data_IF_119010531636
#
_entry.id   IF_119010531636
#
_cell.length_a   1.000
_cell.length_b   1.000
_cell.length_c   1.000
_cell.angle_alpha   90.00
_cell.angle_beta   90.00
_cell.angle_gamma   90.00
#
_symmetry.space_group_name_H-M   'P 1'
#
loop_
_entity.id
_entity.type
_entity.pdbx_description
1 polymer ?
#
# COMPACT_ATOMS: atom_id res chain seq x y z
N UNK A 1 -35.26 6.39 -10.22
CA UNK A 1 -35.12 6.43 -8.62
C UNK A 1 -32.99 6.74 -8.92
N UNK A 2 -32.96 7.70 -8.97
CA UNK A 2 -31.24 7.90 -9.15
C UNK A 2 -30.29 7.61 -7.77
N UNK A 3 -29.62 6.06 -8.30
CA UNK A 3 -28.88 5.68 -7.42
C UNK A 3 -27.71 6.56 -6.96
N UNK A 4 -26.82 6.76 -5.47
CA UNK A 4 -26.60 7.50 -4.87
C UNK A 4 -24.60 6.98 -5.62
N UNK A 5 -24.34 7.67 -5.57
CA UNK A 5 -22.59 7.38 -5.95
C UNK A 5 -21.75 6.09 -5.06
N UNK A 6 -22.56 6.22 -3.79
CA UNK A 6 -22.01 5.16 -2.98
C UNK A 6 -22.35 3.98 -3.70
N UNK A 7 -23.69 3.85 -3.52
CA UNK A 7 -23.92 2.28 -4.37
C UNK A 7 -23.73 2.18 -5.49
N UNK A 8 -23.08 2.81 -6.62
CA UNK A 8 -22.56 2.75 -7.69
C UNK A 8 -21.00 2.26 -7.12
N UNK A 9 -20.34 2.85 -6.12
CA UNK A 9 -18.81 1.79 -5.52
C UNK A 9 -19.22 0.71 -5.10
N UNK A 10 -20.28 0.14 -4.73
CA UNK A 10 -20.54 -0.70 -3.86
C UNK A 10 -20.58 -2.14 -4.70
N UNK A 11 -21.23 -1.41 -6.01
CA UNK A 11 -21.77 -2.35 -7.29
C UNK A 11 -20.25 -2.65 -8.08
N UNK A 12 -19.42 -1.51 -8.15
CA UNK A 12 -18.35 -1.89 -8.54
C UNK A 12 -17.41 -2.97 -7.66
N UNK A 13 -16.94 -2.84 -6.11
CA UNK A 13 -16.70 -3.47 -5.63
C UNK A 13 -16.87 -5.44 -5.74
N UNK A 14 -18.51 -5.36 -5.57
CA UNK A 14 -18.86 -6.42 -5.37
C UNK A 14 -18.97 -7.17 -6.98
N UNK A 15 -18.65 -6.59 -8.36
CA UNK A 15 -18.56 -6.46 -9.13
C UNK A 15 -17.56 -7.39 -9.62
N UNK A 16 -16.06 -6.48 -9.16
CA UNK A 16 -14.62 -6.97 -9.27
C UNK A 16 -14.42 -8.07 -8.48
N UNK A 17 -15.02 -8.05 -7.17
CA UNK A 17 -14.84 -9.31 -6.52
C UNK A 17 -15.22 -10.99 -6.98
N UNK A 18 -16.34 -10.76 -7.54
CA UNK A 18 -17.14 -11.51 -8.05
C UNK A 18 -16.42 -12.22 -9.26
N UNK A 19 -16.42 -11.27 -10.28
CA UNK A 19 -15.17 -11.53 -11.34
C UNK A 19 -14.29 -12.25 -11.09
N UNK A 20 -13.17 -11.95 -10.43
CA UNK A 20 -12.45 -12.46 -9.60
C UNK A 20 -12.54 -14.03 -9.38
N UNK A 21 -13.30 -13.89 -8.33
CA UNK A 21 -13.75 -15.48 -7.72
C UNK A 21 -14.34 -16.16 -8.82
N UNK A 22 -14.75 -15.74 -10.00
CA UNK A 22 -15.42 -16.51 -11.13
C UNK A 22 -14.16 -17.11 -11.98
N UNK A 23 -13.37 -16.26 -12.30
CA UNK A 23 -11.69 -16.49 -12.54
C UNK A 23 -11.15 -17.85 -12.33
N UNK A 24 -11.34 -17.45 -10.71
CA UNK A 24 -10.75 -18.51 -9.58
C UNK A 24 -10.97 -19.90 -9.66
N UNK A 25 -12.26 -19.88 -9.51
CA UNK A 25 -13.11 -21.35 -9.97
C UNK A 25 -12.90 -21.91 -11.48
N UNK A 26 -13.31 -20.83 -12.05
CA UNK A 26 -12.95 -21.47 -13.82
C UNK A 26 -11.42 -22.39 -13.80
N UNK A 27 -10.59 -21.26 -13.27
CA UNK A 27 -8.76 -21.90 -13.55
C UNK A 27 -9.21 -23.13 -12.45
N UNK A 28 -9.56 -23.47 -11.11
CA UNK A 28 -10.06 -24.62 -10.51
C UNK A 28 -10.69 -25.79 -11.18
N UNK A 29 -11.50 -25.21 -12.04
CA UNK A 29 -12.65 -26.29 -13.07
C UNK A 29 -11.49 -27.01 -14.13
N UNK A 30 -10.94 -26.37 -14.84
CA UNK A 30 -10.02 -26.54 -15.83
C UNK A 30 -8.57 -27.00 -15.68
N UNK A 31 -7.88 -26.83 -14.40
CA UNK A 31 -6.85 -27.38 -13.81
C UNK A 31 -6.83 -28.94 -13.62
N UNK A 32 -5.95 -29.43 -14.74
CA UNK A 32 -5.49 -30.74 -14.28
C UNK A 32 -5.26 -30.90 -12.70
N UNK A 33 -5.89 -31.97 -12.37
CA UNK A 33 -5.95 -32.17 -11.05
C UNK A 33 -4.18 -33.17 -11.16
N UNK A 34 -3.10 -33.10 -10.65
CA UNK A 34 -2.16 -33.98 -10.31
C UNK A 34 -2.74 -34.49 -8.98
N UNK A 35 -1.55 -35.53 -9.12
CA UNK A 35 -0.98 -36.16 -7.23
C UNK A 35 -0.97 -35.05 -6.76
N UNK A 36 -1.36 -34.88 -5.09
CA UNK A 36 -0.69 -33.74 -4.07
C UNK A 36 0.75 -34.40 -4.38
N UNK A 37 1.85 -34.01 -4.55
CA UNK A 37 3.31 -34.81 -4.26
C UNK A 37 4.36 -33.54 -3.44
N UNK A 38 5.07 -34.07 -2.55
CA UNK A 38 5.10 -33.14 -1.31
C UNK A 38 6.48 -32.10 -2.12
N UNK A 39 6.77 -32.43 -3.26
CA UNK A 39 7.44 -31.61 -3.58
C UNK A 39 7.09 -30.39 -4.61
N UNK A 40 5.79 -30.63 -4.96
CA UNK A 40 5.09 -29.44 -5.73
C UNK A 40 3.89 -28.55 -4.48
N UNK A 41 4.33 -29.04 -3.06
CA UNK A 41 3.66 -28.42 -1.82
C UNK A 41 5.21 -27.55 -0.79
N UNK A 42 6.35 -27.68 -1.39
CA UNK A 42 7.49 -27.53 -0.98
C UNK A 42 7.63 -25.87 -1.44
N UNK A 43 7.76 -24.75 -1.13
CA UNK A 43 8.28 -23.78 -2.14
C UNK A 43 9.41 -23.92 -2.46
N UNK A 44 9.18 -22.93 -3.55
CA UNK A 44 10.07 -22.86 -4.49
C UNK A 44 11.81 -22.44 -4.01
N UNK A 45 12.56 -23.69 -4.47
CA UNK A 45 14.03 -23.41 -4.03
C UNK A 45 14.74 -23.66 -5.34
N UNK A 46 16.26 -22.97 -5.51
CA UNK A 46 16.89 -22.95 -6.41
C UNK A 46 17.70 -24.58 -6.68
N UNK A 47 16.64 -25.40 -6.51
CA UNK A 47 17.48 -26.97 -7.03
C UNK A 47 17.99 -27.70 -5.66
N UNK A 48 18.20 -26.45 -4.33
CA UNK A 48 18.76 -27.32 -3.34
C UNK A 48 17.79 -27.79 -2.39
N UNK A 49 18.24 -28.74 -1.21
CA UNK A 49 17.34 -28.94 0.01
C UNK A 49 17.46 -26.99 0.69
N UNK A 50 16.29 -27.43 1.29
CA UNK A 50 16.60 -25.96 2.63
C UNK A 50 17.18 -25.98 3.40
N UNK A 51 18.38 -25.08 3.55
CA UNK A 51 19.74 -25.63 4.61
C UNK A 51 19.38 -24.49 5.66
N UNK A 52 18.86 -24.63 6.44
CA UNK A 52 18.83 -24.26 7.50
C UNK A 52 17.42 -23.43 7.78
N UNK A 53 16.85 -22.66 8.58
CA UNK A 53 15.54 -21.85 9.31
C UNK A 53 15.77 -20.87 8.41
N UNK A 54 14.49 -20.37 7.96
CA UNK A 54 14.51 -19.16 7.29
C UNK A 54 14.06 -17.81 8.34
N UNK A 55 15.29 -17.55 9.00
CA UNK A 55 15.09 -16.11 9.92
C UNK A 55 15.43 -15.28 9.37
N UNK A 56 14.49 -14.62 8.63
CA UNK A 56 15.05 -13.22 8.18
C UNK A 56 15.16 -11.83 9.38
N UNK A 57 16.40 -11.28 9.38
CA UNK A 57 16.96 -10.54 10.40
C UNK A 57 15.49 -9.15 10.44
N UNK A 58 15.09 -8.90 11.68
CA UNK A 58 14.52 -7.66 11.11
C UNK A 58 15.18 -6.37 10.52
N UNK A 59 14.47 -5.99 10.10
CA UNK A 59 15.36 -4.73 9.11
C UNK A 59 14.15 -3.10 9.15
N UNK A 60 14.97 -2.52 10.37
CA UNK A 60 15.07 -1.34 10.52
C UNK A 60 14.36 -0.38 9.49
N UNK A 61 14.92 -0.71 8.47
CA UNK A 61 14.67 0.21 7.07
C UNK A 61 12.69 -0.01 6.46
N UNK A 62 12.92 -0.64 7.01
CA UNK A 62 11.24 -1.03 6.25
C UNK A 62 10.17 -0.37 7.26
N UNK A 63 10.63 -0.77 8.39
CA UNK A 63 9.48 0.33 9.79
C UNK A 63 10.25 1.70 9.32
N UNK A 64 11.46 2.26 9.37
CA UNK A 64 11.28 3.67 9.16
C UNK A 64 10.69 4.34 7.76
N UNK A 65 10.81 3.69 6.68
CA UNK A 65 9.86 3.66 5.73
C UNK A 65 8.28 4.01 5.84
N UNK A 66 7.61 2.68 6.79
CA UNK A 66 6.16 2.71 7.21
C UNK A 66 5.80 4.03 7.89
N UNK A 67 6.80 4.44 8.60
CA UNK A 67 6.65 5.57 9.64
C UNK A 67 6.39 6.43 9.22
N UNK A 68 7.59 6.98 8.42
CA UNK A 68 7.63 8.08 7.33
C UNK A 68 6.14 8.35 6.42
N UNK A 69 5.87 6.93 5.91
CA UNK A 69 4.43 7.19 4.91
C UNK A 69 3.35 7.33 6.23
N UNK A 70 3.27 6.88 7.16
CA UNK A 70 2.38 6.96 8.04
C UNK A 70 1.95 8.30 8.60
N UNK A 71 3.45 9.46 8.55
CA UNK A 71 3.53 10.97 9.07
C UNK A 71 3.00 11.26 8.03
N UNK A 72 3.46 11.49 6.70
CA UNK A 72 2.81 11.87 5.35
C UNK A 72 1.48 11.58 5.19
N UNK A 73 0.91 10.63 5.52
CA UNK A 73 -0.28 10.36 5.21
C UNK A 73 -1.31 11.14 6.02
N UNK A 74 -1.24 11.02 7.37
CA UNK A 74 -1.47 11.96 8.21
C UNK A 74 -1.46 13.19 8.10
N UNK A 75 -0.32 14.39 7.26
CA UNK A 75 -0.52 15.18 7.10
C UNK A 75 -1.10 16.06 5.90
N UNK A 76 -1.27 14.90 4.81
CA UNK A 76 -2.38 14.64 3.48
C UNK A 76 -3.41 15.14 3.89
N UNK A 77 -4.06 14.68 5.02
CA UNK A 77 -5.69 14.65 5.34
C UNK A 77 -5.36 16.02 5.79
N UNK A 78 -4.74 16.60 6.84
CA UNK A 78 -4.51 17.67 7.50
C UNK A 78 -4.63 19.09 5.82
N UNK A 79 -3.94 18.54 4.82
CA UNK A 79 -4.26 19.57 3.47
C UNK A 79 -5.49 19.59 3.03
N UNK A 80 -5.82 18.27 2.83
CA UNK A 80 -7.01 18.27 2.11
C UNK A 80 -8.24 19.12 2.50
N UNK A 81 -8.87 19.31 3.35
CA UNK A 81 -9.67 20.48 3.57
C UNK A 81 -9.56 21.87 2.91
N UNK A 82 -8.09 22.62 2.91
CA UNK A 82 -7.82 23.46 2.10
C UNK A 82 -7.89 23.14 0.20
N UNK A 83 -7.44 22.56 -0.28
CA UNK A 83 -8.19 22.19 -1.25
C UNK A 83 -9.34 21.89 -2.14
N UNK A 84 -9.83 20.85 -0.66
CA UNK A 84 -11.47 21.07 -1.37
C UNK A 84 -12.08 22.62 -1.33
N UNK A 85 -11.60 23.51 -0.96
CA UNK A 85 -11.69 24.94 -0.96
C UNK A 85 -13.13 24.60 0.33
N UNK A 86 -13.07 24.17 1.36
CA UNK A 86 -14.13 24.77 3.03
C UNK A 86 -13.04 25.52 3.42
N UNK A 87 -12.21 25.77 3.61
CA UNK A 87 -10.91 27.18 4.34
C UNK A 87 -10.26 27.97 3.62
N UNK A 88 -10.55 27.85 2.01
CA UNK A 88 -9.40 28.95 1.00
C UNK A 88 -10.05 30.07 1.69
N UNK A 89 -9.16 30.65 2.43
CA UNK A 89 -8.76 31.73 2.46
C UNK A 89 -7.48 32.44 2.79
N UNK A 90 -7.18 33.81 2.54
CA UNK A 90 -5.82 34.17 2.25
C UNK A 90 -4.75 33.67 3.54
N UNK A 91 -5.51 33.94 4.70
CA UNK A 91 -4.66 32.82 5.59
C UNK A 91 -4.05 31.66 5.76
N UNK A 92 -5.60 30.90 5.37
CA UNK A 92 -5.71 29.57 4.92
C UNK A 92 -3.99 29.35 4.09
N UNK A 93 -4.21 30.36 2.87
CA UNK A 93 -3.04 29.69 1.97
C UNK A 93 -1.41 30.01 2.75
N UNK A 94 -1.51 30.40 3.16
CA UNK A 94 0.17 31.31 4.27
C UNK A 94 0.26 29.97 5.34
N UNK A 95 -0.93 29.21 5.76
CA UNK A 95 -0.80 28.33 7.01
C UNK A 95 -0.25 27.00 6.19
N UNK A 96 -0.97 26.78 4.46
CA UNK A 96 -0.87 25.55 3.82
C UNK A 96 1.05 25.63 3.69
N UNK A 97 1.19 26.67 3.34
CA UNK A 97 2.55 27.37 2.52
C UNK A 97 3.35 26.79 3.76
N UNK A 98 3.42 27.20 4.90
CA UNK A 98 4.06 27.12 5.73
C UNK A 98 4.35 25.48 6.12
N UNK A 99 2.99 24.81 6.49
CA UNK A 99 3.06 23.91 7.03
C UNK A 99 4.00 23.11 5.80
N UNK A 100 3.63 23.52 4.32
CA UNK A 100 4.59 22.06 3.12
C UNK A 100 5.57 22.53 3.38
N UNK A 101 6.06 23.91 3.69
CA UNK A 101 8.30 24.07 4.28
C UNK A 101 8.50 23.12 4.94
N UNK A 102 7.55 23.38 6.32
CA UNK A 102 7.89 22.22 7.32
C UNK A 102 8.43 20.74 6.90
N UNK A 103 7.14 20.08 6.07
CA UNK A 103 7.25 18.57 5.86
C UNK A 103 8.15 18.73 4.55
N UNK A 104 8.51 19.78 3.49
CA UNK A 104 9.54 19.39 2.86
C UNK A 104 10.86 18.87 3.36
N UNK A 105 10.99 20.61 4.62
CA UNK A 105 12.60 20.14 5.21
C UNK A 105 12.49 18.84 5.82
N UNK A 106 11.17 18.63 6.39
CA UNK A 106 11.40 17.38 7.27
C UNK A 106 11.83 16.09 6.29
N UNK A 107 11.32 16.11 4.68
CA UNK A 107 11.68 15.08 4.27
C UNK A 107 13.28 15.28 3.82
N UNK A 108 13.53 16.35 3.29
CA UNK A 108 15.02 16.45 3.37
C UNK A 108 16.12 15.76 4.07
N UNK A 109 15.61 16.13 5.51
CA UNK A 109 16.32 16.09 6.74
C UNK A 109 16.21 14.17 7.04
N UNK A 110 15.31 13.59 6.85
CA UNK A 110 15.25 12.39 6.43
C UNK A 110 16.10 11.88 5.24
N UNK A 111 15.91 12.00 4.42
CA UNK A 111 16.80 11.46 3.26
C UNK A 111 18.10 11.81 3.27
N UNK A 112 18.88 13.01 4.07
CA UNK A 112 19.96 12.88 4.53
C UNK A 112 20.76 11.79 5.79
N UNK A 113 20.05 11.38 6.26
CA UNK A 113 20.09 10.10 7.42
C UNK A 113 20.07 9.27 6.96
N UNK A 114 20.08 9.16 5.25
CA UNK A 114 20.19 7.45 4.83
C UNK A 114 19.07 7.05 4.94
N UNK A 115 17.60 7.04 5.81
CA UNK A 115 16.77 6.58 5.95
C UNK A 115 15.89 5.64 4.69
N UNK A 116 16.03 6.24 3.57
CA UNK A 116 15.72 5.66 2.30
C UNK A 116 17.28 5.23 1.06
N UNK A 117 17.85 4.95 1.97
CA UNK A 117 19.37 4.72 1.10
C UNK A 117 18.88 2.97 0.75
N UNK A 118 18.42 2.20 0.01
CA UNK A 118 18.76 1.21 -0.24
C UNK A 118 20.34 0.41 -0.36
N UNK A 119 20.05 -0.34 0.12
CA UNK A 119 22.02 -1.48 -0.06
C UNK A 119 21.16 -2.69 -0.37
#
# INVERSE_FOLDING_TARGET
MMMSSLEWGMVYFVGVGGFSALLLLAAKMLGKKSRANMYAASAFECGFQAMSNARMPFSLKFYIVALVFLVFDVELILILPYFCGVMATPWSMLCVFWFMMVLFLGLIHECNEGAMEWQ
#
